data_IF_703220603486
#
_entry.id   IF_703220603486
#
_cell.length_a   1.000
_cell.length_b   1.000
_cell.length_c   1.000
_cell.angle_alpha   90.00
_cell.angle_beta   90.00
_cell.angle_gamma   90.00
#
_symmetry.space_group_name_H-M   'P 1'
#
loop_
_entity.id
_entity.type
_entity.pdbx_description
1 polymer ?
#
# COMPACT_ATOMS: atom_id res chain seq x y z
N UNK A 1 53.25 -42.24 32.92
CA UNK A 1 53.26 -43.39 32.56
C UNK A 1 51.98 -43.89 32.58
N UNK A 2 51.55 -44.70 31.87
CA UNK A 2 49.90 -44.82 30.98
C UNK A 2 49.20 -45.46 31.99
N UNK A 3 48.13 -44.98 32.00
CA UNK A 3 46.51 -45.75 32.24
C UNK A 3 45.64 -46.04 31.28
N UNK A 4 45.94 -47.29 30.16
CA UNK A 4 44.86 -47.45 29.59
C UNK A 4 43.66 -48.03 29.92
N UNK A 5 43.01 -47.13 29.66
CA UNK A 5 41.12 -46.99 30.17
C UNK A 5 40.37 -46.46 29.57
N UNK A 6 40.58 -46.14 27.54
CA UNK A 6 39.52 -45.51 27.22
C UNK A 6 39.02 -45.85 25.58
N UNK A 7 38.70 -46.89 25.39
CA UNK A 7 37.67 -47.54 24.56
C UNK A 7 36.36 -47.75 24.85
N UNK A 8 35.39 -46.52 25.48
CA UNK A 8 34.40 -46.71 25.60
C UNK A 8 33.27 -45.34 25.15
N UNK A 9 33.93 -44.05 25.21
CA UNK A 9 33.18 -42.80 24.76
C UNK A 9 33.14 -42.81 23.30
N UNK A 10 33.75 -43.29 22.77
CA UNK A 10 33.94 -42.72 20.85
C UNK A 10 32.24 -42.76 20.10
N UNK A 11 31.76 -43.55 20.87
CA UNK A 11 30.03 -43.25 20.17
C UNK A 11 29.02 -42.40 19.96
N UNK A 12 29.24 -41.23 21.62
CA UNK A 12 28.24 -40.15 21.43
C UNK A 12 29.08 -38.87 21.08
N UNK A 13 30.35 -38.98 20.91
CA UNK A 13 30.92 -37.52 20.10
C UNK A 13 30.46 -36.86 18.71
N UNK A 14 30.00 -37.82 18.08
CA UNK A 14 29.54 -37.74 16.53
C UNK A 14 28.54 -36.48 16.12
N UNK A 15 27.41 -37.30 17.31
CA UNK A 15 26.14 -37.05 17.17
C UNK A 15 25.53 -35.37 17.21
N UNK A 16 26.75 -35.01 18.38
CA UNK A 16 26.16 -33.43 18.58
C UNK A 16 26.81 -32.58 17.29
N UNK A 17 27.72 -33.17 17.12
CA UNK A 17 28.65 -31.89 15.58
C UNK A 17 27.39 -32.01 14.91
N UNK A 18 27.01 -32.83 14.17
CA UNK A 18 26.02 -33.14 12.97
C UNK A 18 24.77 -32.34 12.99
N UNK A 19 24.41 -32.33 13.98
CA UNK A 19 23.44 -31.35 14.79
C UNK A 19 23.29 -30.20 14.60
N UNK A 20 24.08 -29.51 14.80
CA UNK A 20 24.94 -28.07 14.75
C UNK A 20 24.84 -27.62 13.56
N UNK A 21 25.76 -28.10 12.64
CA UNK A 21 25.72 -27.96 11.26
C UNK A 21 24.47 -28.46 10.25
N UNK A 22 23.81 -28.95 10.66
CA UNK A 22 22.33 -28.94 9.57
C UNK A 22 21.57 -27.93 9.93
N UNK A 23 21.60 -27.14 11.27
CA UNK A 23 20.87 -26.26 11.73
C UNK A 23 21.22 -24.66 11.13
N UNK A 24 22.22 -24.95 10.25
CA UNK A 24 22.89 -23.31 9.36
C UNK A 24 22.75 -23.88 7.76
N UNK A 25 22.12 -25.33 7.41
CA UNK A 25 21.80 -25.52 5.93
C UNK A 25 20.23 -25.89 5.60
N UNK A 26 19.56 -25.52 5.97
CA UNK A 26 18.11 -25.88 5.52
C UNK A 26 18.24 -24.66 4.36
N UNK A 27 17.85 -24.60 3.09
CA UNK A 27 17.00 -23.50 2.47
C UNK A 27 15.75 -23.41 2.84
N UNK A 28 15.09 -22.46 2.57
CA UNK A 28 13.96 -22.19 3.24
C UNK A 28 12.90 -22.13 1.74
N UNK A 29 12.31 -23.84 2.00
CA UNK A 29 10.90 -24.07 0.79
C UNK A 29 10.11 -24.51 1.32
N UNK A 30 8.90 -23.93 1.37
CA UNK A 30 7.57 -24.12 0.82
C UNK A 30 7.04 -24.80 2.67
N UNK A 31 5.77 -24.08 2.68
CA UNK A 31 4.25 -24.13 3.16
C UNK A 31 3.48 -24.86 3.15
N UNK A 32 3.10 -25.62 4.48
CA UNK A 32 1.54 -25.80 4.61
C UNK A 32 1.03 -25.97 6.24
N UNK A 33 0.44 -24.92 6.44
CA UNK A 33 -1.08 -25.07 6.98
C UNK A 33 -1.18 -26.19 8.38
N UNK A 34 -1.84 -25.39 9.17
CA UNK A 34 -2.77 -25.88 10.19
C UNK A 34 -3.74 -24.75 10.81
N UNK A 35 -4.96 -25.00 10.54
CA UNK A 35 -6.12 -24.34 12.20
C UNK A 35 -5.81 -23.14 12.88
N UNK A 36 -6.70 -22.13 12.69
CA UNK A 36 -8.21 -22.23 13.16
C UNK A 36 -8.14 -22.33 14.87
N UNK A 37 -9.35 -21.59 15.26
CA UNK A 37 -10.47 -20.60 15.01
C UNK A 37 -10.96 -19.93 16.83
N UNK A 38 -11.34 -19.23 16.75
CA UNK A 38 -12.71 -17.69 15.64
C UNK A 38 -13.21 -17.34 16.85
N UNK A 39 -13.19 -15.62 16.33
CA UNK A 39 -14.18 -14.64 16.94
C UNK A 39 -13.79 -13.20 16.40
N UNK A 40 -14.30 -12.83 15.37
CA UNK A 40 -15.32 -12.39 14.75
C UNK A 40 -15.56 -11.10 15.67
N UNK A 41 -15.78 -9.86 14.52
CA UNK A 41 -16.20 -9.00 14.23
C UNK A 41 -16.44 -8.63 12.77
N UNK A 42 -17.01 -8.40 12.03
CA UNK A 42 -17.92 -8.60 10.63
C UNK A 42 -17.32 -7.21 10.05
N UNK A 43 -16.04 -7.54 8.93
CA UNK A 43 -16.30 -6.20 7.96
C UNK A 43 -15.84 -7.15 6.57
N UNK A 44 -16.94 -7.15 5.73
CA UNK A 44 -16.97 -7.80 4.37
C UNK A 44 -15.43 -7.49 3.76
N UNK A 45 -14.92 -8.66 3.85
CA UNK A 45 -13.72 -8.97 2.83
C UNK A 45 -13.70 -8.94 1.77
N UNK A 46 -14.43 -7.69 0.94
CA UNK A 46 -14.77 -7.44 -0.46
C UNK A 46 -13.33 -7.65 -1.18
N UNK A 47 -13.18 -8.73 -2.34
CA UNK A 47 -11.89 -9.12 -2.60
C UNK A 47 -11.31 -7.74 -3.16
N UNK A 48 -10.22 -7.45 -3.05
CA UNK A 48 -8.95 -6.51 -3.35
C UNK A 48 -8.47 -7.06 -5.08
N UNK A 49 -9.36 -7.85 -5.34
CA UNK A 49 -9.07 -8.15 -7.18
C UNK A 49 -9.14 -6.94 -7.97
N UNK A 50 -9.63 -5.72 -7.85
CA UNK A 50 -9.90 -4.51 -8.61
C UNK A 50 -8.69 -3.88 -8.93
N UNK A 51 -8.43 -4.00 -9.84
CA UNK A 51 -7.44 -3.41 -10.86
C UNK A 51 -7.80 -1.81 -10.47
N UNK A 52 -7.01 -1.12 -9.88
CA UNK A 52 -7.22 0.70 -9.86
C UNK A 52 -6.87 1.44 -10.95
N UNK A 53 -7.58 2.05 -11.59
CA UNK A 53 -6.79 2.88 -12.42
C UNK A 53 -6.22 4.46 -11.89
N UNK A 54 -4.85 4.60 -11.98
CA UNK A 54 -4.47 5.22 -11.22
C UNK A 54 -3.85 7.04 -11.98
N UNK A 55 -3.94 7.91 -11.60
CA UNK A 55 -3.72 8.94 -12.30
C UNK A 55 -3.16 10.01 -11.16
N UNK A 56 -1.79 10.63 -11.78
CA UNK A 56 -1.22 11.60 -10.95
C UNK A 56 -1.45 13.02 -11.71
N UNK A 57 -1.22 14.06 -10.59
CA UNK A 57 -1.53 15.39 -10.83
C UNK A 57 -0.77 16.04 -10.13
N UNK A 58 0.37 16.99 -10.37
CA UNK A 58 1.48 17.91 -9.78
C UNK A 58 0.35 18.87 -9.14
N UNK A 59 0.50 19.13 -8.55
CA UNK A 59 0.08 20.19 -7.34
C UNK A 59 1.36 21.09 -7.44
N UNK A 60 1.30 22.60 -7.94
CA UNK A 60 2.04 23.81 -8.31
C UNK A 60 1.77 24.74 -8.00
N UNK A 61 2.64 25.86 -7.57
CA UNK A 61 2.43 27.89 -7.15
C UNK A 61 0.89 27.88 -7.87
N UNK A 62 0.66 27.18 -8.95
CA UNK A 62 -0.42 28.31 -9.78
C UNK A 62 -1.57 27.16 -10.30
N UNK A 63 -1.40 26.08 -9.67
CA UNK A 63 -2.58 25.60 -10.29
C UNK A 63 -1.92 23.60 -10.18
N UNK A 64 -3.17 22.74 -10.63
CA UNK A 64 -3.17 21.49 -10.76
C UNK A 64 -2.09 21.45 -12.59
N UNK A 65 -1.30 20.05 -12.46
CA UNK A 65 -0.64 19.40 -13.30
C UNK A 65 -2.04 20.27 -14.81
N UNK A 66 -3.04 19.48 -14.62
CA UNK A 66 -4.22 19.23 -15.58
C UNK A 66 -5.16 19.92 -15.22
N UNK A 67 -6.20 20.16 -15.52
CA UNK A 67 -7.64 21.12 -15.22
C UNK A 67 -8.61 20.13 -15.30
N UNK A 68 -8.38 18.79 -15.93
CA UNK A 68 -9.76 17.82 -16.39
C UNK A 68 -8.84 16.55 -16.37
N UNK A 69 -9.32 15.16 -15.65
CA UNK A 69 -8.92 14.26 -15.20
C UNK A 69 -10.23 13.10 -15.57
N UNK A 70 -9.64 12.45 -16.93
CA UNK A 70 -10.57 11.97 -17.55
C UNK A 70 -10.30 10.11 -16.73
N UNK A 71 -11.50 9.48 -16.54
CA UNK A 71 -11.46 8.20 -15.57
C UNK A 71 -12.99 7.64 -15.78
N UNK A 72 -12.44 6.33 -16.03
CA UNK A 72 -13.39 4.96 -16.53
C UNK A 72 -14.59 5.13 -15.86
N UNK A 73 -15.68 5.01 -15.84
CA UNK A 73 -17.15 4.64 -14.67
C UNK A 73 -16.84 2.79 -14.41
N UNK A 74 -17.13 2.93 -13.10
CA UNK A 74 -17.38 1.79 -12.73
C UNK A 74 -16.02 0.93 -12.23
N UNK A 75 -14.63 1.78 -12.63
CA UNK A 75 -13.32 1.27 -12.22
C UNK A 75 -12.96 2.28 -10.77
N UNK A 76 -12.84 1.27 -10.09
CA UNK A 76 -11.80 1.61 -8.55
C UNK A 76 -10.68 2.76 -8.70
N UNK A 77 -10.83 4.15 -8.49
CA UNK A 77 -9.45 5.26 -8.81
C UNK A 77 -8.53 5.71 -7.67
N UNK A 78 -7.59 5.78 -8.26
CA UNK A 78 -6.71 6.36 -7.38
C UNK A 78 -6.08 8.03 -7.87
N UNK A 79 -6.38 9.06 -7.12
CA UNK A 79 -5.40 9.73 -7.91
C UNK A 79 -4.89 10.31 -6.54
N UNK A 80 -3.38 10.81 -7.11
CA UNK A 80 -2.43 11.08 -6.74
C UNK A 80 -2.31 12.70 -6.69
N UNK A 81 -2.08 13.24 -5.66
CA UNK A 81 -1.92 14.84 -5.53
C UNK A 81 -0.48 14.95 -5.35
N UNK A 82 0.49 15.23 -6.22
CA UNK A 82 1.78 15.09 -5.93
C UNK A 82 2.60 16.60 -5.48
N UNK A 83 2.60 17.13 -4.42
CA UNK A 83 2.70 18.15 -3.47
C UNK A 83 4.00 18.14 -3.69
N UNK A 84 5.54 18.50 -4.58
CA UNK A 84 6.64 18.62 -4.66
C UNK A 84 7.45 19.36 -3.89
N UNK A 85 6.54 20.42 -3.16
CA UNK A 85 7.29 21.74 -2.18
C UNK A 85 5.80 21.91 -1.05
N UNK A 86 6.70 22.46 0.30
CA UNK A 86 5.68 22.51 0.95
C UNK A 86 4.92 23.84 0.84
N UNK A 87 5.76 24.77 0.02
CA UNK A 87 5.66 25.87 -0.66
C UNK A 87 4.70 26.62 -1.24
N UNK A 88 3.62 25.86 -1.57
CA UNK A 88 2.58 26.07 -2.26
C UNK A 88 1.20 26.79 -1.61
N UNK A 89 0.22 27.46 -2.20
CA UNK A 89 -0.79 27.81 -1.52
C UNK A 89 -2.12 27.21 -1.78
N UNK A 90 -1.99 26.16 -2.63
CA UNK A 90 -2.66 24.78 -2.13
C UNK A 90 -2.11 23.54 -1.20
N UNK A 91 -3.15 23.98 -0.36
CA UNK A 91 -3.28 23.42 1.10
C UNK A 91 -3.93 22.05 1.30
N UNK A 92 -5.06 22.16 0.74
CA UNK A 92 -5.75 21.31 0.54
C UNK A 92 -6.71 20.69 -1.07
N UNK A 93 -7.36 19.52 -1.09
CA UNK A 93 -8.53 19.46 -2.60
C UNK A 93 -9.60 19.14 -2.24
N UNK A 94 -10.84 19.63 -2.02
CA UNK A 94 -11.86 19.94 -2.18
C UNK A 94 -12.62 19.49 -2.96
N UNK A 95 -13.89 18.55 -2.90
CA UNK A 95 -14.95 18.54 -3.82
C UNK A 95 -16.89 18.04 -2.88
N UNK A 96 -17.12 18.76 -3.17
CA UNK A 96 -18.47 18.43 -2.59
C UNK A 96 -19.45 17.33 -3.26
N UNK A 97 -19.42 17.35 -4.45
CA UNK A 97 -19.95 16.29 -5.11
C UNK A 97 -19.35 15.01 -4.80
N UNK A 98 -17.77 14.50 -4.64
CA UNK A 98 -17.11 13.46 -4.52
C UNK A 98 -16.93 13.24 -2.84
N UNK A 99 -17.09 14.03 -2.47
CA UNK A 99 -17.15 14.00 -0.29
C UNK A 99 -15.42 13.99 -0.32
N UNK A 100 -14.62 14.83 -1.11
CA UNK A 100 -13.75 14.80 -0.58
C UNK A 100 -13.29 16.28 0.27
N UNK A 101 -12.28 16.27 0.93
CA UNK A 101 -12.33 17.42 1.98
C UNK A 101 -10.39 16.67 2.25
N UNK A 102 -9.74 17.22 1.78
CA UNK A 102 -8.09 16.49 2.10
C UNK A 102 -6.99 17.44 2.16
N UNK A 103 -6.43 16.68 3.70
CA UNK A 103 -5.00 18.39 3.39
C UNK A 103 -3.81 17.18 1.99
N UNK A 104 -2.92 18.53 1.79
CA UNK A 104 -1.81 17.80 1.20
C UNK A 104 -0.94 17.71 1.98
N UNK A 105 0.03 17.09 2.21
CA UNK A 105 1.11 17.21 2.48
C UNK A 105 2.41 16.79 1.83
N UNK A 106 3.45 17.30 1.85
CA UNK A 106 4.88 17.41 0.67
C UNK A 106 4.84 16.09 -0.05
N UNK A 107 5.09 15.52 -1.24
CA UNK A 107 5.06 14.14 -2.27
C UNK A 107 4.04 13.55 -2.29
N UNK A 108 3.59 12.21 -2.06
CA UNK A 108 2.65 11.95 -3.09
C UNK A 108 0.95 12.36 -1.70
N UNK A 109 0.12 12.09 -2.05
CA UNK A 109 -1.50 12.41 -1.72
C UNK A 109 -2.28 11.34 -2.69
N UNK A 110 -2.56 10.34 -1.29
CA UNK A 110 -3.86 9.44 -2.77
C UNK A 110 -4.94 9.43 -2.10
N UNK A 111 -6.12 10.06 -2.78
CA UNK A 111 -7.31 9.62 -3.09
C UNK A 111 -7.85 8.37 -3.73
N UNK A 112 -8.99 8.15 -2.89
CA UNK A 112 -9.70 6.94 -3.60
C UNK A 112 -10.73 7.19 -4.02
N UNK A 113 -11.01 7.23 -5.08
CA UNK A 113 -12.55 6.94 -5.38
C UNK A 113 -13.14 5.89 -5.99
N UNK A 114 -14.22 5.42 -5.54
CA UNK A 114 -15.08 4.27 -5.84
C UNK A 114 -16.41 4.61 -6.16
N UNK A 115 -17.02 3.20 -7.24
CA UNK A 115 -18.58 3.59 -7.91
C UNK A 115 -18.49 5.27 -8.55
N UNK A 116 -17.66 5.34 -8.60
CA UNK A 116 -17.86 6.49 -9.97
C UNK A 116 -18.83 6.54 -11.28
N UNK A 117 -20.00 7.23 -11.42
CA UNK A 117 -20.78 7.44 -12.44
C UNK A 117 -20.30 8.20 -13.69
N UNK A 118 -20.48 8.24 -14.33
CA UNK A 118 -20.46 9.40 -15.67
C UNK A 118 -20.95 10.38 -15.58
N UNK A 119 -20.39 11.72 -15.90
CA UNK A 119 -20.72 13.08 -15.63
C UNK A 119 -19.49 13.76 -15.10
N UNK A 120 -19.41 14.88 -15.37
CA UNK A 120 -18.44 15.90 -15.01
C UNK A 120 -18.31 16.44 -13.21
N UNK A 121 -17.56 16.02 -12.22
CA UNK A 121 -17.49 16.27 -11.12
C UNK A 121 -16.69 17.39 -10.56
N UNK A 122 -16.81 18.46 -10.16
CA UNK A 122 -15.80 19.68 -9.42
C UNK A 122 -14.90 19.26 -8.68
N UNK A 123 -13.81 19.57 -8.92
CA UNK A 123 -13.01 20.01 -6.97
C UNK A 123 -12.11 21.08 -7.48
N UNK A 124 -11.29 21.68 -6.40
CA UNK A 124 -10.63 22.91 -6.11
C UNK A 124 -9.93 23.04 -5.16
N UNK A 125 -8.73 23.69 -5.06
CA UNK A 125 -8.20 23.98 -3.70
C UNK A 125 -9.24 24.71 -2.14
N UNK A 126 -8.60 24.30 -1.12
CA UNK A 126 -9.54 24.97 0.23
C UNK A 126 -9.60 26.42 0.44
N UNK A 127 -9.07 27.17 -0.86
CA UNK A 127 -8.80 28.16 -0.79
C UNK A 127 -9.85 28.92 -2.06
N UNK A 128 -10.79 28.13 -2.74
CA UNK A 128 -11.43 28.51 -3.58
C UNK A 128 -10.72 29.37 -5.49
N UNK A 129 -9.46 29.20 -5.22
CA UNK A 129 -8.93 29.88 -5.66
C UNK A 129 -8.12 29.09 -7.28
N UNK A 130 -8.23 27.88 -7.28
CA UNK A 130 -7.49 26.30 -8.25
C UNK A 130 -8.64 25.80 -8.59
N UNK A 131 -9.10 25.76 -9.66
CA UNK A 131 -10.45 24.62 -9.71
C UNK A 131 -9.79 23.52 -11.12
N UNK A 132 -10.33 22.43 -11.00
CA UNK A 132 -10.22 21.14 -12.03
C UNK A 132 -11.66 20.36 -11.86
N UNK A 133 -11.50 19.74 -12.96
CA UNK A 133 -12.83 18.85 -13.03
C UNK A 133 -12.29 17.05 -13.16
N UNK A 134 -13.15 16.05 -12.68
CA UNK A 134 -13.57 15.09 -13.00
C UNK A 134 -13.95 14.42 -13.92
N UNK A 135 -13.75 14.21 -14.99
CA UNK A 135 -14.76 13.81 -16.10
C UNK A 135 -15.02 11.98 -16.24
N UNK A 136 -15.78 11.58 -15.30
CA UNK A 136 -16.05 10.09 -15.84
C UNK A 136 -16.64 9.77 -16.90
N UNK A 137 -16.49 8.62 -17.91
CA UNK A 137 -16.76 8.57 -19.16
C UNK A 137 -16.44 6.94 -18.70
#
# INVERSE_FOLDING_TARGET
MPFIGGILTVAFGIIAVGATLFYQYQPNDTSAIKSQESQSEQATSLQENSEYQIVSVDVKSDGFSQENIEVKAGVPTKINFIKHSGYTCIRSVQSKDLGIDVYLEKGDNFITLKDLKPGTYNFNCGMYMYYGTITVV
#
